data_IF_214400777052
#
_entry.id   IF_214400777052
#
_cell.length_a   1.000
_cell.length_b   1.000
_cell.length_c   1.000
_cell.angle_alpha   90.00
_cell.angle_beta   90.00
_cell.angle_gamma   90.00
#
_symmetry.space_group_name_H-M   'P 1'
#
loop_
_entity.id
_entity.type
_entity.pdbx_description
1 polymer ?
#
# COMPACT_ATOMS: atom_id res chain seq x y z
N UNK A 1 7.87 6.47 -23.72
CA UNK A 1 5.86 6.29 -23.21
C UNK A 1 6.11 5.51 -21.61
N UNK A 2 5.13 6.11 -20.66
CA UNK A 2 4.80 5.08 -19.38
C UNK A 2 4.35 3.89 -19.18
N UNK A 3 5.21 3.64 -18.51
CA UNK A 3 4.49 1.75 -18.01
C UNK A 3 3.92 1.65 -16.65
N UNK A 4 4.78 2.37 -15.91
CA UNK A 4 4.65 2.37 -14.69
C UNK A 4 4.14 3.65 -13.70
N UNK A 5 3.38 3.52 -13.05
CA UNK A 5 2.68 5.12 -12.11
C UNK A 5 2.64 4.40 -10.50
N UNK A 6 3.75 5.08 -9.81
CA UNK A 6 4.11 4.83 -7.88
C UNK A 6 3.12 6.30 -7.63
N UNK A 7 2.05 5.95 -6.56
CA UNK A 7 2.00 7.39 -6.15
C UNK A 7 1.81 6.96 -4.32
N UNK A 8 2.09 7.97 -3.84
CA UNK A 8 1.97 8.15 -2.19
C UNK A 8 0.20 7.71 -2.30
N UNK A 9 -0.39 7.29 -1.39
CA UNK A 9 -1.63 7.40 -0.55
C UNK A 9 -1.87 8.88 0.38
N UNK A 10 -1.39 8.86 1.62
CA UNK A 10 -1.78 9.85 2.50
C UNK A 10 -1.32 11.18 2.03
N UNK A 11 -2.30 12.16 1.84
CA UNK A 11 -1.78 13.23 1.81
C UNK A 11 -1.38 13.95 0.25
N UNK A 12 -1.63 12.81 -0.82
CA UNK A 12 -1.14 12.79 -2.11
C UNK A 12 -2.46 12.28 -2.69
N UNK A 13 -2.74 11.09 -2.57
CA UNK A 13 -4.41 10.43 -3.46
C UNK A 13 -5.25 10.69 -2.56
N UNK A 14 -4.83 10.72 -1.10
CA UNK A 14 -6.35 11.35 -0.73
C UNK A 14 -6.44 12.61 -0.21
N UNK A 15 -7.69 12.94 0.06
CA UNK A 15 -8.11 13.99 0.77
C UNK A 15 -8.29 14.07 2.05
N UNK A 16 -8.07 15.49 2.63
CA UNK A 16 -8.52 15.64 4.07
C UNK A 16 -9.56 14.62 4.62
N UNK A 17 -10.28 14.35 4.23
CA UNK A 17 -11.53 13.42 4.36
C UNK A 17 -10.74 11.97 4.28
N UNK A 18 -9.59 11.58 3.85
CA UNK A 18 -8.93 10.30 3.65
C UNK A 18 -10.02 9.09 2.75
N UNK A 19 -10.57 10.29 1.80
CA UNK A 19 -11.23 9.46 0.97
C UNK A 19 -10.19 10.11 -0.49
N UNK A 20 -10.72 8.94 -1.38
CA UNK A 20 -10.57 9.51 -2.79
C UNK A 20 -11.58 10.04 -3.35
N UNK A 21 -11.48 11.26 -3.72
CA UNK A 21 -12.22 12.32 -4.95
C UNK A 21 -12.96 11.43 -5.95
N UNK A 22 -14.06 11.89 -6.08
CA UNK A 22 -14.65 11.55 -7.39
C UNK A 22 -13.83 11.92 -8.50
N UNK A 23 -13.00 12.96 -8.86
CA UNK A 23 -12.38 13.71 -9.96
C UNK A 23 -10.97 12.30 -10.30
N UNK A 24 -10.18 12.00 -9.03
CA UNK A 24 -9.36 11.52 -9.14
C UNK A 24 -9.70 10.07 -9.79
N UNK A 25 -11.07 9.28 -9.31
CA UNK A 25 -11.70 8.12 -9.82
C UNK A 25 -11.58 8.04 -11.10
N UNK A 26 -12.13 9.17 -11.65
CA UNK A 26 -12.22 9.76 -13.13
C UNK A 26 -11.16 9.35 -13.48
N UNK A 27 -10.09 10.55 -13.60
CA UNK A 27 -8.83 10.43 -14.16
C UNK A 27 -7.92 8.80 -13.91
N UNK A 28 -8.25 8.34 -12.96
CA UNK A 28 -7.82 6.76 -13.10
C UNK A 28 -8.40 5.89 -14.11
N UNK A 29 -9.51 6.27 -14.15
CA UNK A 29 -10.64 5.41 -15.31
C UNK A 29 -9.94 5.61 -16.68
N UNK A 30 -9.57 6.90 -16.79
CA UNK A 30 -8.92 7.20 -18.09
C UNK A 30 -7.73 6.91 -18.82
N UNK A 31 -6.78 6.48 -18.42
CA UNK A 31 -5.21 6.31 -17.88
C UNK A 31 -5.54 4.87 -18.63
N UNK A 32 -4.20 4.53 -19.74
CA UNK A 32 -4.19 3.73 -20.45
C UNK A 32 -4.16 2.56 -19.39
N UNK A 33 -4.57 1.30 -19.88
CA UNK A 33 -4.71 0.10 -19.13
C UNK A 33 -3.40 -1.13 -18.91
N UNK A 34 -2.59 -0.16 -19.69
CA UNK A 34 -1.43 -1.09 -19.97
C UNK A 34 -0.24 -0.38 -18.98
N UNK A 35 -0.64 0.53 -18.55
CA UNK A 35 0.18 1.48 -17.33
C UNK A 35 -0.65 0.92 -16.25
N UNK A 36 0.71 -0.19 -15.67
CA UNK A 36 0.35 -0.30 -13.69
C UNK A 36 0.66 0.58 -12.85
N UNK A 37 -0.69 0.71 -12.03
CA UNK A 37 -0.45 1.47 -11.15
C UNK A 37 -0.36 1.01 -9.50
N UNK A 38 1.11 1.47 -8.97
CA UNK A 38 1.05 1.02 -7.92
C UNK A 38 1.22 1.96 -6.55
N UNK A 39 -0.39 1.75 -5.87
CA UNK A 39 0.09 2.37 -4.04
C UNK A 39 0.78 2.20 -3.57
N UNK A 40 1.92 3.47 -3.06
CA UNK A 40 2.86 3.14 -1.68
C UNK A 40 2.31 3.97 -0.97
N UNK A 41 2.87 3.41 0.54
CA UNK A 41 2.16 3.89 1.19
C UNK A 41 3.11 2.65 2.80
N UNK A 42 2.86 3.94 3.77
CA UNK A 42 2.77 3.18 5.32
C UNK A 42 1.83 2.08 5.43
N UNK A 43 0.37 2.33 5.43
CA UNK A 43 -0.18 0.94 5.78
C UNK A 43 -0.72 0.11 5.11
N UNK A 44 -0.86 -0.97 5.77
CA UNK A 44 -1.44 -2.54 5.40
C UNK A 44 -1.66 -2.84 4.37
N UNK A 45 -2.02 -3.60 3.96
CA UNK A 45 -2.21 -4.52 2.45
C UNK A 45 -4.02 -4.02 2.62
N UNK A 46 -4.82 -4.86 4.12
CA UNK A 46 -5.80 -4.47 3.99
C UNK A 46 -6.58 -3.25 3.94
N UNK A 47 -5.88 -1.68 4.08
CA UNK A 47 -6.40 -0.27 3.93
C UNK A 47 -6.18 -0.10 2.62
N UNK A 48 -4.69 -0.64 1.90
CA UNK A 48 -4.59 0.07 0.49
C UNK A 48 -5.30 -0.82 -0.47
N UNK A 49 -6.29 -1.62 -0.13
CA UNK A 49 -7.39 -2.98 -1.07
C UNK A 49 -8.23 -2.22 -1.19
N UNK A 50 -8.85 -1.17 0.01
CA UNK A 50 -10.06 -0.54 0.04
C UNK A 50 -9.63 0.75 -0.90
N UNK A 51 -8.67 1.59 -1.19
CA UNK A 51 -8.38 2.56 -1.69
C UNK A 51 -8.33 1.76 -3.20
N UNK A 52 -7.93 0.64 -3.92
CA UNK A 52 -7.68 -0.23 -4.63
C UNK A 52 -9.07 -0.08 -5.61
N UNK A 53 -9.93 -0.50 -4.62
CA UNK A 53 -11.34 -1.14 -4.67
C UNK A 53 -11.82 0.37 -5.46
N UNK A 54 -11.81 1.28 -4.39
CA UNK A 54 -12.24 2.63 -5.25
C UNK A 54 -11.74 2.96 -6.57
N UNK A 55 -10.58 2.54 -6.89
CA UNK A 55 -10.58 3.39 -7.94
C UNK A 55 -9.90 1.94 -9.12
N UNK A 56 -10.71 0.64 -9.12
CA UNK A 56 -10.73 -0.19 -9.88
C UNK A 56 -9.67 -0.88 -9.85
N UNK A 57 -8.24 -1.08 -9.28
CA UNK A 57 -7.05 -1.43 -9.69
C UNK A 57 -6.82 -2.55 -8.42
N UNK A 58 -7.90 -3.35 -7.94
CA UNK A 58 -7.25 -4.23 -7.05
C UNK A 58 -5.98 -5.63 -7.26
N UNK A 59 -6.23 -5.69 -9.04
CA UNK A 59 -5.20 -6.17 -9.56
C UNK A 59 -3.54 -6.24 -9.50
N UNK A 60 -3.87 -4.61 -9.83
CA UNK A 60 -2.65 -3.97 -9.20
C UNK A 60 -1.23 -4.46 -7.89
N UNK A 61 -0.08 -3.97 -8.41
CA UNK A 61 0.75 -4.25 -7.10
C UNK A 61 0.66 -3.37 -5.74
N UNK A 62 0.86 -3.78 -4.75
CA UNK A 62 0.59 -2.75 -3.88
C UNK A 62 2.75 -2.50 -2.96
N UNK A 63 2.71 -1.62 -2.22
CA UNK A 63 3.80 -1.30 -1.64
C UNK A 63 3.26 -1.31 -0.05
N UNK A 64 3.08 -1.56 0.65
CA UNK A 64 2.80 -1.94 2.34
C UNK A 64 4.21 -1.24 3.26
N UNK A 65 3.32 -1.05 4.70
CA UNK A 65 4.30 -0.73 5.30
C UNK A 65 5.50 0.28 5.02
N UNK A 66 5.82 1.08 4.42
CA UNK A 66 6.48 1.58 4.29
C UNK A 66 8.40 1.16 2.86
N UNK A 67 7.33 -0.02 2.39
CA UNK A 67 7.90 -0.79 1.76
C UNK A 67 8.46 -2.32 2.23
N UNK A 68 7.94 -2.00 3.33
CA UNK A 68 8.48 -3.59 4.10
C UNK A 68 7.53 -4.62 3.62
N UNK A 69 6.71 -4.71 2.89
CA UNK A 69 5.75 -5.51 2.10
C UNK A 69 5.26 -5.02 0.70
N UNK A 70 5.93 -5.97 -0.14
CA UNK A 70 5.43 -5.54 -1.81
C UNK A 70 4.64 -6.57 -1.92
N UNK A 71 3.46 -6.20 -2.18
CA UNK A 71 2.20 -7.26 -3.44
C UNK A 71 2.33 -7.74 -4.79
N UNK A 72 2.28 -8.41 -5.70
CA UNK A 72 1.92 -8.38 -6.47
C UNK A 72 0.51 -7.90 -6.81
N UNK A 73 -0.45 -8.43 -5.96
CA UNK A 73 -1.46 -8.05 -5.91
C UNK A 73 -2.81 -7.57 -5.04
N UNK A 74 -3.37 -6.85 -4.82
CA UNK A 74 -3.82 -6.08 -3.35
C UNK A 74 -5.30 -7.65 -3.25
N UNK A 75 -6.21 -7.78 -4.34
CA UNK A 75 -7.32 -9.18 -4.06
C UNK A 75 -6.80 -9.82 -3.55
N UNK A 76 -5.89 -10.72 -3.03
CA UNK A 76 -5.84 -11.74 -2.35
C UNK A 76 -4.25 -12.03 -1.66
N UNK A 77 -4.12 -12.19 -0.76
CA UNK A 77 -3.15 -12.18 0.16
C UNK A 77 -2.65 -13.30 0.20
N UNK A 78 -2.07 -14.49 -0.58
CA UNK A 78 -1.03 -15.70 -0.39
C UNK A 78 0.51 -15.41 -0.24
N UNK A 79 1.17 -16.24 0.11
CA UNK A 79 2.66 -16.18 0.05
C UNK A 79 2.95 -16.08 -1.08
N UNK A 80 2.71 -16.55 -2.11
CA UNK A 80 2.61 -16.59 -3.44
C UNK A 80 3.07 -15.38 -4.00
N UNK A 81 2.19 -14.17 -3.79
CA UNK A 81 1.74 -12.56 -4.40
C UNK A 81 2.71 -11.94 -3.13
N UNK A 82 3.38 -12.71 -2.61
CA UNK A 82 4.74 -11.56 -1.55
C UNK A 82 5.96 -11.70 -2.79
N UNK A 83 6.21 -10.14 -3.32
CA UNK A 83 7.58 -10.07 -3.91
C UNK A 83 8.34 -9.60 -2.72
N UNK A 84 8.06 -8.99 -2.29
CA UNK A 84 9.06 -8.66 -0.98
C UNK A 84 8.77 -8.51 0.83
N UNK A 85 9.77 -9.20 1.43
CA UNK A 85 8.88 -8.90 2.76
C UNK A 85 9.74 -8.91 3.32
N UNK A 86 10.70 -7.23 4.53
CA UNK A 86 10.95 -7.71 4.97
C UNK A 86 10.39 -7.73 6.58
N UNK A 87 10.75 -8.40 7.72
CA UNK A 87 10.25 -8.61 8.59
C UNK A 87 11.35 -8.13 9.66
N UNK A 88 10.98 -7.31 11.33
CA UNK A 88 11.28 -7.12 12.70
C UNK A 88 11.44 -8.72 12.87
N UNK A 89 12.71 -9.34 13.03
CA UNK A 89 12.73 -10.86 14.04
C UNK A 89 12.42 -10.01 15.10
N UNK A 90 11.26 -11.48 15.91
CA UNK A 90 10.95 -11.29 17.62
C UNK A 90 12.54 -10.91 18.17
N UNK A 91 13.44 -11.38 18.35
CA UNK A 91 14.32 -10.65 18.90
C UNK A 91 14.22 -9.26 19.00
N UNK A 92 14.17 -8.23 18.53
CA UNK A 92 14.46 -7.18 18.07
C UNK A 92 13.03 -6.51 18.89
N UNK A 93 11.44 -7.14 19.05
CA UNK A 93 10.70 -6.87 19.12
C UNK A 93 10.81 -7.15 20.81
N UNK A 94 11.32 -7.86 21.58
CA UNK A 94 11.30 -8.27 22.93
C UNK A 94 12.13 -7.17 23.27
N UNK A 95 13.88 -6.71 22.73
CA UNK A 95 14.32 -5.74 23.13
C UNK A 95 13.50 -4.41 23.21
N UNK A 96 12.56 -4.06 22.18
CA UNK A 96 11.58 -2.79 22.26
C UNK A 96 10.42 -2.99 23.63
N UNK A 97 10.00 -4.27 24.09
CA UNK A 97 9.32 -4.41 24.88
C UNK A 97 10.07 -4.00 26.42
N UNK A 98 11.53 -4.63 26.48
CA UNK A 98 12.01 -4.05 27.12
C UNK A 98 12.36 -3.06 27.50
N UNK A 99 12.86 -2.15 26.65
CA UNK A 99 12.87 -0.67 26.73
C UNK A 99 12.12 0.07 27.51
N UNK A 100 10.55 -0.07 26.71
CA UNK A 100 8.95 0.62 27.22
C UNK A 100 8.88 0.18 28.98
N UNK A 101 9.52 -1.06 29.52
CA UNK A 101 9.12 -1.25 30.64
C UNK A 101 10.33 -0.51 31.58
N UNK A 102 11.24 0.16 30.67
CA UNK A 102 12.21 1.25 31.62
C UNK A 102 11.59 2.66 31.97
N UNK A 103 10.97 2.55 31.50
CA UNK A 103 10.03 4.37 31.25
C UNK A 103 8.26 3.94 32.51
N UNK A 104 8.76 3.45 33.33
CA UNK A 104 7.36 3.56 34.44
C UNK A 104 7.99 4.79 35.62
#
# INVERSE_FOLDING_TARGET
MVKLICTDVDGTLLNKQREVDDFTVKVFAQLDKSIQIIPASSRMPKALWHIQKTLNIEHMPLICYNGALVLSSGKVFTAEKVIASITIPAKTVFGLIALASLHN
#
